data_IF_996150528984
#
_entry.id   IF_996150528984
#
_cell.length_a   1.000
_cell.length_b   1.000
_cell.length_c   1.000
_cell.angle_alpha   90.00
_cell.angle_beta   90.00
_cell.angle_gamma   90.00
#
_symmetry.space_group_name_H-M   'P 1'
#
loop_
_entity.id
_entity.type
_entity.pdbx_description
1 polymer ?
#
# COMPACT_ATOMS: atom_id res chain seq x y z
N UNK A 1 -9.32 -4.04 -12.13
CA UNK A 1 -9.53 -2.51 -11.52
C UNK A 1 -7.77 -1.50 -11.24
N UNK A 2 -7.31 -2.22 -11.00
CA UNK A 2 -5.69 -1.43 -10.16
C UNK A 2 -5.66 -1.12 -11.52
N UNK A 3 -4.65 -1.73 -13.07
CA UNK A 3 -4.46 -1.40 -13.78
C UNK A 3 -5.16 -0.64 -15.10
N UNK A 4 -6.61 -0.53 -14.82
CA UNK A 4 -7.47 0.64 -15.79
C UNK A 4 -7.36 1.83 -14.76
N UNK A 5 -7.55 2.37 -13.47
CA UNK A 5 -7.47 3.56 -12.93
C UNK A 5 -5.88 3.64 -13.14
N UNK A 6 -5.04 3.03 -12.83
CA UNK A 6 -3.37 3.72 -13.58
C UNK A 6 -3.51 4.04 -15.27
N UNK A 7 -4.44 3.33 -15.72
CA UNK A 7 -4.46 3.72 -17.52
C UNK A 7 -4.94 4.98 -17.46
N UNK A 8 -6.12 5.41 -16.61
CA UNK A 8 -7.00 6.35 -16.66
C UNK A 8 -6.16 7.53 -16.00
N UNK A 9 -5.32 7.67 -15.26
CA UNK A 9 -5.22 8.56 -13.95
C UNK A 9 -3.27 8.79 -14.88
N UNK A 10 -2.96 8.85 -16.21
CA UNK A 10 -1.23 8.99 -16.33
C UNK A 10 -0.34 9.98 -15.49
N UNK A 11 -1.21 10.51 -14.68
CA UNK A 11 0.11 10.97 -13.46
C UNK A 11 0.21 11.07 -12.50
N UNK A 12 -0.13 9.10 -12.30
CA UNK A 12 0.29 8.60 -11.46
C UNK A 12 1.38 7.93 -11.91
N UNK A 13 2.56 8.20 -11.16
CA UNK A 13 3.75 7.80 -11.40
C UNK A 13 4.82 6.79 -10.25
N UNK A 14 4.18 6.66 -9.08
CA UNK A 14 4.89 5.91 -8.27
C UNK A 14 3.69 5.55 -7.72
N UNK A 15 3.43 4.01 -7.18
CA UNK A 15 2.48 2.93 -6.57
C UNK A 15 3.26 2.50 -5.32
N UNK A 16 2.47 2.93 -3.93
CA UNK A 16 3.05 1.65 -3.15
C UNK A 16 2.17 0.53 -2.66
N UNK A 17 2.71 -0.27 -2.60
CA UNK A 17 2.03 -1.95 -2.34
C UNK A 17 2.27 -2.10 -0.79
N UNK A 18 0.80 -2.51 -0.19
CA UNK A 18 0.90 -2.41 1.25
C UNK A 18 -0.07 -3.58 1.93
N UNK A 19 0.30 -4.18 1.53
CA UNK A 19 -0.41 -5.80 1.71
C UNK A 19 -0.02 -6.02 3.12
N UNK A 20 -1.05 -7.16 3.67
CA UNK A 20 -0.54 -7.56 5.06
C UNK A 20 1.15 -8.67 4.74
N UNK A 21 1.42 -8.53 6.24
CA UNK A 21 2.57 -8.89 6.16
C UNK A 21 2.09 -10.69 6.51
N UNK A 22 2.13 -11.24 5.59
CA UNK A 22 2.06 -12.96 5.64
C UNK A 22 2.03 -13.30 3.89
N UNK A 23 2.25 -14.33 3.95
CA UNK A 23 2.83 -14.88 2.48
C UNK A 23 1.68 -14.46 1.39
N UNK A 24 0.61 -14.99 1.69
CA UNK A 24 -0.45 -14.17 0.63
C UNK A 24 -0.59 -13.23 -0.18
N UNK A 25 -0.22 -11.76 1.03
CA UNK A 25 -0.10 -10.63 0.89
C UNK A 25 1.53 -10.29 0.38
N UNK A 26 2.65 -11.13 1.25
CA UNK A 26 3.92 -11.03 0.06
C UNK A 26 3.78 -11.56 -1.10
N UNK A 27 3.10 -12.54 -1.58
CA UNK A 27 3.10 -12.78 -2.74
C UNK A 27 2.08 -12.40 -3.69
N UNK A 28 0.85 -11.54 -3.35
CA UNK A 28 0.59 -10.82 -3.73
C UNK A 28 1.10 -9.20 -4.25
N UNK A 29 1.52 -8.82 -3.53
CA UNK A 29 2.99 -7.60 -3.54
C UNK A 29 3.90 -7.71 -5.06
N UNK A 30 4.03 -9.14 -4.91
CA UNK A 30 5.59 -9.27 -5.96
C UNK A 30 4.63 -9.16 -7.11
N UNK A 31 3.62 -10.10 -7.33
CA UNK A 31 2.76 -10.74 -8.35
C UNK A 31 2.43 -9.17 -9.39
N UNK A 32 2.10 -8.24 -8.80
CA UNK A 32 1.30 -6.68 -8.90
C UNK A 32 2.61 -5.95 -9.19
N UNK A 33 3.76 -5.54 -8.66
CA UNK A 33 4.85 -5.28 -8.61
C UNK A 33 5.80 -5.55 -9.98
N UNK A 34 5.79 -6.93 -10.25
CA UNK A 34 6.03 -7.44 -11.54
C UNK A 34 4.91 -6.44 -12.59
N UNK A 35 3.99 -6.50 -12.18
CA UNK A 35 3.53 -5.75 -13.84
C UNK A 35 3.13 -4.68 -13.30
N UNK A 36 3.75 -3.90 -12.41
CA UNK A 36 4.06 -2.39 -12.68
C UNK A 36 5.30 -2.41 -13.39
N UNK A 37 6.16 -2.91 -13.17
CA UNK A 37 7.67 -2.89 -13.54
C UNK A 37 7.69 -3.14 -15.26
N UNK A 38 6.80 -4.19 -15.39
CA UNK A 38 6.38 -4.24 -17.13
C UNK A 38 5.49 -3.17 -18.19
N UNK A 39 5.34 -2.04 -16.97
CA UNK A 39 4.02 -0.81 -17.50
C UNK A 39 4.85 0.35 -17.35
N UNK A 40 6.07 0.23 -16.68
CA UNK A 40 7.42 1.10 -16.23
C UNK A 40 6.85 1.83 -15.26
N UNK A 41 6.00 1.74 -14.52
CA UNK A 41 5.24 2.34 -13.73
C UNK A 41 6.07 2.31 -12.05
N UNK A 42 6.66 3.20 -11.38
CA UNK A 42 7.38 3.30 -10.25
C UNK A 42 6.77 2.40 -9.22
N UNK A 43 7.31 1.45 -8.39
CA UNK A 43 6.44 1.09 -7.30
C UNK A 43 7.53 0.77 -6.17
N UNK A 44 6.86 0.47 -5.50
CA UNK A 44 7.38 0.29 -3.98
C UNK A 44 6.40 -0.93 -2.83
N UNK A 45 6.92 -1.36 -2.13
CA UNK A 45 6.18 -2.57 -1.35
C UNK A 45 6.44 -2.08 0.03
N UNK A 46 5.65 -1.65 0.18
CA UNK A 46 5.67 -1.34 2.21
C UNK A 46 5.24 -2.73 2.74
N UNK A 47 6.07 -3.19 3.64
CA UNK A 47 5.43 -4.39 4.60
C UNK A 47 5.24 -3.71 6.05
N UNK A 48 4.02 -4.02 6.57
CA UNK A 48 3.87 -3.87 7.80
C UNK A 48 4.90 -4.36 9.04
N UNK A 49 4.84 -3.93 10.00
CA UNK A 49 5.83 -4.69 11.23
C UNK A 49 4.67 -5.69 11.72
N UNK A 50 3.82 -5.89 12.01
CA UNK A 50 2.98 -6.86 12.52
C UNK A 50 1.96 -7.16 11.59
N UNK A 51 1.10 -7.95 11.67
CA UNK A 51 0.15 -8.78 10.62
C UNK A 51 0.05 -8.01 9.62
N UNK A 52 -0.91 -6.72 9.82
CA UNK A 52 -1.51 -5.69 9.06
C UNK A 52 -1.08 -4.13 9.72
N UNK A 53 -1.64 -2.76 8.85
CA UNK A 53 -1.33 -1.59 8.93
C UNK A 53 -2.20 -1.59 10.44
N UNK A 54 -3.17 -1.72 10.41
CA UNK A 54 -4.07 -1.57 11.78
C UNK A 54 -3.63 -1.71 12.53
N UNK A 55 -3.07 -3.12 13.15
CA UNK A 55 -2.02 -3.90 14.12
C UNK A 55 -1.04 -2.87 14.22
N UNK A 56 -0.36 -2.39 13.28
CA UNK A 56 0.94 -1.28 13.43
C UNK A 56 0.47 0.32 14.20
N UNK A 57 -0.82 0.45 13.60
CA UNK A 57 -1.56 1.70 13.82
C UNK A 57 -1.24 1.48 15.77
N UNK A 58 -2.33 0.59 15.85
CA UNK A 58 -2.96 -0.13 17.50
C UNK A 58 -1.48 -0.06 18.41
N UNK A 59 -0.41 -0.83 17.78
CA UNK A 59 0.36 -1.16 18.29
C UNK A 59 1.68 -0.07 18.96
N UNK A 60 1.82 0.64 17.65
CA UNK A 60 2.41 1.62 17.89
C UNK A 60 2.78 2.27 19.01
N UNK A 61 3.76 2.71 19.26
CA UNK A 61 3.62 3.42 20.64
C UNK A 61 2.78 4.60 20.39
N UNK A 62 2.12 5.15 21.36
CA UNK A 62 1.19 6.29 20.96
C UNK A 62 2.01 7.89 20.43
N UNK A 63 2.10 7.45 18.99
CA UNK A 63 3.02 8.86 18.47
C UNK A 63 1.94 10.18 17.99
N UNK A 64 1.16 10.82 18.93
CA UNK A 64 0.59 12.07 18.21
C UNK A 64 -0.91 11.96 17.89
N UNK A 65 -1.55 10.84 18.42
CA UNK A 65 -3.09 10.62 18.02
C UNK A 65 -3.70 11.84 17.68
N UNK A 66 -3.68 12.41 16.68
CA UNK A 66 -4.35 13.59 16.24
C UNK A 66 -5.39 13.11 15.67
N UNK A 67 -6.44 13.36 16.78
CA UNK A 67 -8.13 12.72 16.36
C UNK A 67 -8.24 13.74 14.56
N UNK A 68 -8.48 12.82 13.69
CA UNK A 68 -8.70 13.15 12.42
C UNK A 68 -10.25 13.17 12.68
N UNK A 69 -10.98 15.32 13.12
CA UNK A 69 -12.42 15.18 12.75
C UNK A 69 -12.86 15.35 11.27
N UNK A 70 -13.80 14.11 11.58
CA UNK A 70 -14.34 13.79 10.15
C UNK A 70 -15.29 15.15 9.92
N UNK A 71 -15.57 16.11 9.27
CA UNK A 71 -16.38 17.00 8.87
C UNK A 71 -17.18 16.64 8.33
N UNK A 72 -18.20 16.70 9.29
CA UNK A 72 -20.31 16.21 7.94
C UNK A 72 -20.41 17.51 7.46
#
# INVERSE_FOLDING_TARGET
MLFQCLKDNPNIKNVFLCFDNDEAGQTANKRIADKLNKLNIQNEILIPTHKDWNEDLTLSEKGDERICHQVL
#
